data_IF_679787448781
#
_entry.id   IF_679787448781
#
_cell.length_a   1.000
_cell.length_b   1.000
_cell.length_c   1.000
_cell.angle_alpha   90.00
_cell.angle_beta   90.00
_cell.angle_gamma   90.00
#
_symmetry.space_group_name_H-M   'P 1'
#
loop_
_entity.id
_entity.type
_entity.pdbx_description
1 polymer ?
#
# COMPACT_ATOMS: atom_id res chain seq x y z
N UNK A 1 -22.81 -34.85 16.42
CA UNK A 1 -22.33 -33.48 15.16
C UNK A 1 -22.98 -32.15 15.38
N UNK A 2 -22.23 -31.31 15.18
CA UNK A 2 -22.72 -29.75 15.33
C UNK A 2 -22.98 -29.20 14.09
N UNK A 3 -24.62 -29.72 13.53
CA UNK A 3 -24.81 -29.03 12.60
C UNK A 3 -25.04 -27.06 13.16
N UNK A 4 -24.14 -26.42 12.74
CA UNK A 4 -23.85 -24.79 12.96
C UNK A 4 -24.98 -24.27 11.65
N UNK A 5 -26.25 -23.79 12.24
CA UNK A 5 -27.31 -22.78 11.81
C UNK A 5 -26.91 -22.12 10.65
N UNK A 6 -27.05 -22.54 9.20
CA UNK A 6 -26.74 -21.41 8.57
C UNK A 6 -26.98 -20.18 8.06
N UNK A 7 -28.04 -19.55 9.25
CA UNK A 7 -27.68 -18.27 9.61
C UNK A 7 -26.62 -17.46 10.18
N UNK A 8 -26.16 -18.33 11.62
CA UNK A 8 -24.90 -18.20 12.09
C UNK A 8 -23.84 -18.20 11.06
N UNK A 9 -23.44 -19.47 10.12
CA UNK A 9 -22.56 -19.07 8.98
C UNK A 9 -22.44 -17.80 8.35
N UNK A 10 -23.51 -17.51 7.88
CA UNK A 10 -23.72 -16.38 6.79
C UNK A 10 -23.16 -15.14 8.32
N UNK A 11 -23.85 -14.76 9.64
CA UNK A 11 -23.21 -13.63 9.80
C UNK A 11 -21.96 -13.59 10.16
N UNK A 12 -21.21 -14.48 10.34
CA UNK A 12 -19.59 -14.83 10.84
C UNK A 12 -18.90 -14.49 9.65
N UNK A 13 -19.23 -14.75 8.57
CA UNK A 13 -19.04 -15.00 6.76
C UNK A 13 -18.78 -13.12 6.92
N UNK A 14 -20.29 -12.83 7.17
CA UNK A 14 -20.38 -11.22 6.52
C UNK A 14 -19.32 -10.27 7.99
N UNK A 15 -19.03 -10.65 9.05
CA UNK A 15 -18.24 -10.06 9.98
C UNK A 15 -16.83 -10.30 9.90
N UNK A 16 -16.26 -11.37 8.96
CA UNK A 16 -15.43 -11.42 8.69
C UNK A 16 -14.97 -11.21 7.63
N UNK A 17 -15.84 -10.60 6.73
CA UNK A 17 -15.36 -9.37 5.71
C UNK A 17 -15.60 -7.90 5.81
N UNK A 18 -16.23 -7.59 6.64
CA UNK A 18 -16.24 -5.93 7.33
C UNK A 18 -15.04 -5.80 8.14
N UNK A 19 -14.33 -7.13 8.54
CA UNK A 19 -13.15 -6.94 9.29
C UNK A 19 -11.65 -6.67 8.06
N UNK A 20 -12.02 -7.51 7.30
CA UNK A 20 -10.65 -7.37 5.76
C UNK A 20 -10.96 -6.07 5.63
N UNK A 21 -12.46 -5.27 5.49
CA UNK A 21 -12.40 -3.87 4.45
C UNK A 21 -11.91 -3.49 5.27
N UNK A 22 -12.30 -3.28 6.43
CA UNK A 22 -11.51 -2.20 7.81
C UNK A 22 -9.86 -2.13 7.67
N UNK A 23 -8.87 -3.68 7.70
CA UNK A 23 -7.89 -4.15 7.51
C UNK A 23 -7.37 -3.41 6.18
N UNK A 24 -8.14 -3.13 5.20
CA UNK A 24 -7.50 -3.35 3.77
C UNK A 24 -7.56 -1.48 3.51
N UNK A 25 -8.51 -0.87 4.18
CA UNK A 25 -8.54 0.69 3.98
C UNK A 25 -7.78 1.26 5.20
N UNK A 26 -7.40 0.75 6.42
CA UNK A 26 -6.46 0.99 7.47
C UNK A 26 -4.65 1.00 6.60
N UNK A 27 -4.42 -0.39 6.30
CA UNK A 27 -3.26 -0.47 5.11
C UNK A 27 -2.93 0.36 3.99
N UNK A 28 -4.39 0.63 3.39
CA UNK A 28 -3.89 1.37 2.51
C UNK A 28 -4.19 2.91 2.53
N UNK A 29 -4.30 3.42 3.45
CA UNK A 29 -4.08 4.56 4.40
C UNK A 29 -2.26 4.99 4.80
N UNK A 30 -1.88 3.48 5.40
CA UNK A 30 -0.48 3.62 5.29
C UNK A 30 0.27 3.45 4.55
N UNK A 31 -0.24 2.64 3.53
CA UNK A 31 0.96 2.63 2.25
C UNK A 31 1.01 4.08 1.33
N UNK A 32 -0.19 4.91 1.66
CA UNK A 32 -0.23 6.07 1.11
C UNK A 32 0.55 7.11 1.32
N UNK A 33 0.51 7.48 3.26
CA UNK A 33 1.55 8.13 3.78
C UNK A 33 2.99 7.53 3.40
N UNK A 34 2.94 6.19 3.15
CA UNK A 34 4.22 5.95 2.94
C UNK A 34 5.48 6.72 1.68
N UNK A 35 3.99 6.39 0.88
CA UNK A 35 3.99 7.27 -0.58
C UNK A 35 4.39 8.56 -0.32
N UNK A 36 3.32 8.93 -0.12
CA UNK A 36 3.31 10.43 -0.10
C UNK A 36 5.03 11.31 0.40
N UNK A 37 5.35 10.27 1.59
CA UNK A 37 6.75 10.64 2.12
C UNK A 37 7.59 10.04 1.50
N UNK A 38 7.83 8.93 0.49
CA UNK A 38 9.05 9.01 -0.36
C UNK A 38 8.93 9.99 -1.64
N UNK A 39 7.73 9.99 -2.19
CA UNK A 39 7.34 11.24 -3.36
C UNK A 39 7.81 12.70 -2.54
N UNK A 40 7.74 12.94 -1.37
CA UNK A 40 7.67 14.19 -1.01
C UNK A 40 6.17 15.12 -1.24
N UNK A 41 5.43 14.86 -1.64
CA UNK A 41 3.82 15.15 -2.05
C UNK A 41 2.96 14.87 -1.28
N UNK A 42 2.03 15.84 -0.80
CA UNK A 42 0.36 15.17 -0.66
C UNK A 42 -0.54 14.89 -1.45
N UNK A 43 -1.29 13.53 -1.63
CA UNK A 43 -2.00 13.40 -2.90
C UNK A 43 -3.58 13.31 -2.31
N UNK A 44 -3.79 14.61 -1.35
CA UNK A 44 -5.18 14.60 -0.85
C UNK A 44 -6.36 14.87 -1.65
N UNK A 45 -6.43 15.26 -2.84
CA UNK A 45 -7.04 15.84 -3.87
C UNK A 45 -7.25 15.26 -4.71
N UNK A 46 -6.04 14.87 -5.60
CA UNK A 46 -6.23 14.13 -7.08
C UNK A 46 -4.87 13.16 -7.06
N UNK A 47 -5.00 11.74 -7.10
CA UNK A 47 -4.16 10.55 -6.99
C UNK A 47 -4.08 10.12 -8.38
N UNK A 48 -2.91 10.41 -9.15
CA UNK A 48 -2.51 10.06 -10.05
C UNK A 48 -2.32 8.32 -10.63
N UNK A 49 -2.71 8.03 -11.97
CA UNK A 49 -3.13 6.88 -11.87
C UNK A 49 -1.99 5.72 -11.68
N UNK A 50 -0.68 6.59 -11.77
CA UNK A 50 0.96 5.60 -11.52
C UNK A 50 0.94 5.51 -9.80
N UNK A 51 0.54 6.46 -8.95
CA UNK A 51 0.05 6.18 -7.32
C UNK A 51 -0.86 5.37 -7.16
N UNK A 52 -2.01 5.04 -7.56
CA UNK A 52 -3.38 4.72 -7.65
C UNK A 52 -2.66 2.61 -7.62
N UNK A 53 -2.05 2.60 -8.81
CA UNK A 53 -1.85 0.93 -9.30
C UNK A 53 -0.60 0.89 -8.28
N UNK A 54 0.76 1.45 -7.88
CA UNK A 54 1.35 1.40 -6.44
C UNK A 54 0.93 0.83 -5.27
N UNK A 55 -0.07 1.68 -5.35
CA UNK A 55 -1.27 1.62 -3.99
C UNK A 55 -1.60 0.27 -3.85
N UNK A 56 -2.70 0.18 -4.99
CA UNK A 56 -3.12 -1.53 -5.08
C UNK A 56 -2.16 -2.46 -4.96
N UNK A 57 -1.47 -2.34 -5.46
CA UNK A 57 0.28 -3.48 -5.45
C UNK A 57 0.80 -3.78 -4.10
N UNK A 58 0.92 -2.49 -3.38
CA UNK A 58 1.33 -2.61 -1.92
C UNK A 58 0.38 -3.29 -1.26
N UNK A 59 -0.98 -3.16 -1.58
CA UNK A 59 -2.13 -3.62 -0.77
C UNK A 59 -2.21 -5.46 -0.72
N UNK A 60 -1.97 -5.52 -2.09
CA UNK A 60 -2.19 -6.49 -2.38
C UNK A 60 -0.87 -7.49 -2.39
N UNK A 61 0.05 -7.06 -1.97
CA UNK A 61 1.39 -7.73 -1.79
C UNK A 61 1.99 -7.70 -0.51
N UNK A 62 1.06 -7.44 0.45
CA UNK A 62 1.31 -6.84 1.58
C UNK A 62 1.80 -8.32 2.60
N UNK A 63 2.72 -8.20 3.14
CA UNK A 63 3.63 -9.36 4.37
C UNK A 63 2.61 -9.95 4.37
N UNK A 64 1.69 -9.60 5.70
CA UNK A 64 0.45 -9.72 6.72
C UNK A 64 -0.26 -10.95 6.00
N UNK A 65 -0.36 -10.99 5.00
CA UNK A 65 -1.37 -12.68 3.89
C UNK A 65 -0.10 -13.45 4.35
N UNK A 66 0.52 -13.91 5.39
CA UNK A 66 1.38 -15.12 5.67
C UNK A 66 0.20 -15.99 5.61
N UNK A 67 -0.12 -16.53 4.20
CA UNK A 67 -0.72 -17.96 4.33
C UNK A 67 0.50 -18.96 4.47
N UNK A 68 -0.09 -20.12 5.34
CA UNK A 68 0.81 -21.20 5.66
C UNK A 68 2.09 -21.41 4.80
N UNK A 69 2.38 -21.12 3.42
CA UNK A 69 3.10 -21.36 2.80
C UNK A 69 4.74 -20.15 3.05
N UNK A 70 4.93 -19.60 4.22
CA UNK A 70 6.28 -19.08 4.58
C UNK A 70 7.42 -20.22 4.41
N UNK A 71 7.08 -21.16 4.70
CA UNK A 71 8.46 -21.78 4.75
C UNK A 71 8.92 -22.39 3.77
N UNK A 72 8.06 -21.94 2.46
CA UNK A 72 8.94 -21.48 0.91
C UNK A 72 9.47 -20.51 0.61
N UNK A 73 9.35 -19.50 1.39
CA UNK A 73 10.13 -18.30 1.42
C UNK A 73 11.18 -18.17 2.04
N UNK A 74 11.85 -18.83 2.85
CA UNK A 74 12.93 -19.19 3.65
C UNK A 74 13.63 -19.69 3.05
N UNK A 75 13.84 -20.55 1.54
CA UNK A 75 14.64 -20.69 0.59
C UNK A 75 14.94 -19.95 -0.58
N UNK A 76 13.77 -18.82 -0.71
CA UNK A 76 14.36 -17.33 -1.17
C UNK A 76 14.44 -16.27 -0.84
N UNK A 77 16.33 -16.59 -0.16
CA UNK A 77 16.26 -14.98 0.30
C UNK A 77 16.33 -14.51 -1.45
N UNK A 78 15.66 -13.93 -1.88
CA UNK A 78 15.13 -13.19 -2.48
C UNK A 78 16.39 -11.44 -2.27
N UNK A 79 17.40 -11.37 -2.47
CA UNK A 79 18.02 -10.01 -1.59
C UNK A 79 17.59 -9.09 -2.02
N UNK A 80 16.35 -8.66 -1.27
CA UNK A 80 15.63 -7.25 -1.44
C UNK A 80 16.23 -6.63 -0.67
N UNK A 81 17.66 -6.38 -0.35
CA UNK A 81 18.45 -5.56 0.57
C UNK A 81 19.30 -4.14 -0.60
N UNK A 82 18.11 -3.74 -1.52
CA UNK A 82 18.29 -2.71 -2.07
C UNK A 82 17.40 -1.51 -1.89
N UNK A 83 16.10 -1.67 -0.72
CA UNK A 83 15.09 -1.11 -0.33
C UNK A 83 15.45 0.13 0.64
N UNK A 84 16.49 0.80 0.61
CA UNK A 84 16.56 1.70 1.05
C UNK A 84 15.28 2.83 2.12
N UNK A 85 14.60 2.90 0.95
CA UNK A 85 13.24 3.44 1.59
C UNK A 85 11.99 2.76 1.67
N UNK A 86 12.63 1.14 1.68
CA UNK A 86 10.90 0.51 2.53
C UNK A 86 9.98 0.16 1.22
N UNK A 87 10.21 0.54 0.29
CA UNK A 87 9.30 0.08 -1.08
C UNK A 87 10.00 -0.57 -2.07
N UNK A 88 9.62 -1.87 -2.57
CA UNK A 88 9.96 -2.52 -3.76
C UNK A 88 10.43 -1.57 -4.70
N UNK A 89 11.46 -1.78 -5.46
CA UNK A 89 12.36 -1.32 -6.75
C UNK A 89 11.19 -0.51 -7.77
N UNK A 90 10.43 -1.98 -8.33
CA UNK A 90 9.31 -1.99 -8.94
C UNK A 90 8.50 -0.79 -9.08
N UNK A 91 8.00 -0.62 -7.45
CA UNK A 91 7.15 0.25 -7.14
C UNK A 91 7.78 1.49 -7.54
N UNK A 92 8.88 1.65 -6.88
CA UNK A 92 9.87 2.81 -6.93
C UNK A 92 9.76 3.64 -8.18
N UNK A 93 9.97 2.78 -9.39
CA UNK A 93 10.09 2.78 -10.46
C UNK A 93 9.17 3.88 -10.92
N UNK A 94 7.34 3.02 -11.14
CA UNK A 94 6.39 3.62 -10.83
C UNK A 94 6.12 5.82 -10.12
N UNK A 95 7.03 5.52 -9.10
CA UNK A 95 6.69 6.76 -8.37
C UNK A 95 7.51 7.95 -8.32
N UNK A 96 9.04 7.33 -9.14
CA UNK A 96 10.16 8.26 -9.42
C UNK A 96 9.27 9.69 -10.47
N UNK A 97 8.93 9.88 -11.30
CA UNK A 97 8.02 10.82 -12.02
C UNK A 97 7.45 11.70 -11.33
N UNK A 98 6.78 11.39 -9.88
CA UNK A 98 5.93 11.95 -8.81
C UNK A 98 7.16 12.68 -7.59
N UNK A 99 8.47 11.61 -7.76
CA UNK A 99 9.37 12.22 -6.68
C UNK A 99 10.22 13.41 -7.06
N UNK A 100 9.56 14.04 -5.97
CA UNK A 100 10.62 15.26 -5.60
C UNK A 100 12.21 15.55 -5.28
N UNK A 101 13.28 15.94 -5.57
CA UNK A 101 14.29 16.27 -4.65
C UNK A 101 14.21 17.66 -4.13
N UNK A 102 14.46 17.62 -2.75
CA UNK A 102 14.22 18.97 -1.93
C UNK A 102 15.65 19.69 -2.49
N UNK A 103 15.52 21.13 -3.67
CA UNK A 103 16.46 21.69 -3.65
C UNK A 103 15.80 22.69 -2.65
N UNK A 104 17.01 22.47 -1.54
CA UNK A 104 17.51 23.32 -0.20
C UNK A 104 16.45 23.88 0.26
N UNK A 105 15.60 23.55 1.35
CA UNK A 105 15.70 24.78 2.25
C UNK A 105 13.93 24.26 3.10
N UNK A 106 12.94 23.65 2.19
CA UNK A 106 11.59 23.40 3.01
C UNK A 106 11.16 22.45 2.97
N UNK A 107 11.34 21.71 3.94
CA UNK A 107 11.34 20.26 4.57
C UNK A 107 9.14 20.03 4.28
N UNK A 108 8.15 21.07 3.79
CA UNK A 108 7.08 20.76 3.89
C UNK A 108 6.72 19.75 2.57
N UNK A 109 5.59 18.92 2.82
CA UNK A 109 4.97 18.09 1.86
C UNK A 109 4.24 19.60 1.15
N UNK A 110 4.16 18.97 0.04
CA UNK A 110 3.72 20.20 -1.08
C UNK A 110 2.50 19.53 -1.87
N UNK A 111 1.39 19.82 -1.87
CA UNK A 111 -0.19 19.40 -2.56
C UNK A 111 0.30 18.83 -4.02
N UNK A 112 0.18 17.70 -4.48
CA UNK A 112 0.01 17.30 -5.70
C UNK A 112 -0.96 18.50 -6.58
N UNK A 113 -0.14 18.59 -7.71
CA UNK A 113 -1.10 19.83 -8.64
C UNK A 113 -0.96 18.80 -10.06
N UNK A 114 -2.30 17.84 -10.66
CA UNK A 114 -1.97 17.39 -11.69
C UNK A 114 -1.93 18.27 -13.26
N UNK A 115 -2.19 19.74 -12.89
CA UNK A 115 -1.96 20.63 -13.97
C UNK A 115 -1.51 21.78 -13.58
N UNK A 116 -0.33 22.23 -13.65
CA UNK A 116 0.11 23.53 -13.23
C UNK A 116 -0.29 24.81 -14.25
N UNK A 117 -1.05 24.36 -15.14
CA UNK A 117 -1.58 25.40 -16.55
C UNK A 117 -2.66 24.93 -16.99
N UNK A 118 -3.86 26.08 -16.16
CA UNK A 118 -5.15 26.70 -16.54
C UNK A 118 -5.30 28.01 -15.93
#
# INVERSE_FOLDING_TARGET
>A
MMDMDQKQIKDLLAQAREEKEEDKTRLRALYLEQIEDYCNLSFEKDLPAGVALALDELVKTDPSRFNLTSEKLSDMAVTYNATTDGLPDYIQAWLNPYRRIYLAGNKRKRPYIANPRH
#
